data_IF_796468864399
#
_entry.id   IF_796468864399
#
_cell.length_a   1.000
_cell.length_b   1.000
_cell.length_c   1.000
_cell.angle_alpha   90.00
_cell.angle_beta   90.00
_cell.angle_gamma   90.00
#
_symmetry.space_group_name_H-M   'P 1'
#
loop_
_entity.id
_entity.type
_entity.pdbx_description
1 polymer ?
#
# COMPACT_ATOMS: atom_id res chain seq x y z
N UNK A 1 -19.74 -15.89 -6.75
CA UNK A 1 -20.03 -15.34 -6.00
C UNK A 1 -19.39 -14.20 -5.79
N UNK A 2 -20.68 -13.06 -5.87
CA UNK A 2 -19.92 -11.55 -5.68
C UNK A 2 -20.07 -10.64 -4.87
N UNK A 3 -18.75 -10.13 -4.45
CA UNK A 3 -18.23 -9.58 -3.40
C UNK A 3 -17.85 -7.83 -3.30
N UNK A 4 -18.81 -6.88 -2.77
CA UNK A 4 -18.72 -5.60 -2.83
C UNK A 4 -17.65 -5.46 -1.75
N UNK A 5 -16.49 -5.01 -1.94
CA UNK A 5 -15.92 -4.23 -0.93
C UNK A 5 -15.17 -3.10 -1.08
N UNK A 6 -15.55 -2.28 0.51
CA UNK A 6 -14.81 -1.01 0.62
C UNK A 6 -13.60 -0.89 1.29
N UNK A 7 -12.96 0.51 0.85
CA UNK A 7 -11.76 0.04 1.91
C UNK A 7 -11.91 2.23 1.39
N UNK A 8 -11.96 2.26 3.08
CA UNK A 8 -11.41 3.87 3.24
C UNK A 8 -10.51 4.08 5.03
N UNK A 9 -9.32 3.11 4.53
CA UNK A 9 -8.08 2.99 5.11
C UNK A 9 -7.50 4.13 5.20
N UNK A 10 -7.17 5.46 4.11
CA UNK A 10 -6.55 6.58 4.28
C UNK A 10 -7.14 7.67 3.51
N UNK A 11 -7.37 8.25 2.30
CA UNK A 11 -7.81 9.36 2.08
C UNK A 11 -8.41 9.38 0.56
N UNK A 12 -8.49 8.27 0.21
CA UNK A 12 -9.18 7.79 -1.28
C UNK A 12 -10.37 6.77 -0.87
N UNK A 13 -11.24 7.28 -1.36
CA UNK A 13 -12.63 6.35 -1.05
C UNK A 13 -12.69 5.28 -2.01
N UNK A 14 -12.84 3.77 -1.52
CA UNK A 14 -12.91 2.94 -2.94
C UNK A 14 -13.50 1.66 -2.39
N UNK A 15 -14.69 1.63 -3.79
CA UNK A 15 -15.25 0.44 -4.03
C UNK A 15 -15.38 -0.49 -4.46
N UNK A 16 -15.22 -1.46 -4.91
CA UNK A 16 -14.98 -2.74 -6.14
C UNK A 16 -15.97 -3.80 -5.88
N UNK A 17 -16.98 -3.96 -6.81
CA UNK A 17 -17.44 -5.83 -7.47
C UNK A 17 -16.47 -6.64 -8.02
N UNK A 18 -16.08 -7.70 -6.91
CA UNK A 18 -15.04 -8.93 -7.47
C UNK A 18 -16.02 -9.96 -7.58
N UNK A 19 -15.84 -10.82 -8.35
CA UNK A 19 -16.08 -11.89 -8.36
C UNK A 19 -15.77 -13.30 -8.23
N UNK A 20 -15.41 -13.93 -7.60
CA UNK A 20 -14.92 -15.50 -7.19
C UNK A 20 -13.46 -15.16 -6.91
N UNK A 21 -13.03 -13.92 -6.41
CA UNK A 21 -12.14 -13.65 -5.88
C UNK A 21 -11.18 -12.83 -6.49
N UNK A 22 -10.52 -13.17 -8.06
CA UNK A 22 -10.07 -12.46 -8.86
C UNK A 22 -11.05 -11.79 -10.40
N UNK A 23 -11.85 -11.97 -10.32
CA UNK A 23 -12.84 -11.29 -11.33
C UNK A 23 -13.35 -9.76 -10.99
N UNK A 24 -12.17 -8.56 -11.24
CA UNK A 24 -13.30 -7.44 -11.02
C UNK A 24 -13.91 -6.90 -11.74
N UNK A 25 -15.46 -6.91 -11.25
CA UNK A 25 -16.52 -6.29 -12.40
C UNK A 25 -16.78 -5.10 -12.47
N UNK A 26 -16.17 -4.00 -11.21
CA UNK A 26 -16.15 -2.86 -11.28
C UNK A 26 -15.12 -2.20 -9.63
N UNK A 27 -14.26 -1.56 -10.27
CA UNK A 27 -13.35 -0.50 -9.29
C UNK A 27 -13.80 0.73 -9.66
N UNK A 28 -14.28 1.25 -8.81
CA UNK A 28 -14.27 2.65 -8.62
C UNK A 28 -13.23 3.43 -7.36
N UNK A 29 -13.02 4.81 -7.80
CA UNK A 29 -12.12 5.25 -6.47
C UNK A 29 -12.50 6.50 -6.71
N UNK A 30 -12.31 6.93 -5.57
CA UNK A 30 -12.83 9.08 -5.55
C UNK A 30 -11.83 9.21 -4.45
N UNK A 31 -10.64 9.93 -5.52
CA UNK A 31 -9.46 10.96 -4.46
C UNK A 31 -10.25 12.03 -3.97
N UNK A 32 -9.39 12.33 -2.46
CA UNK A 32 -9.13 13.64 -2.22
C UNK A 32 -8.03 14.46 -2.00
N UNK A 33 -7.32 13.59 -2.93
CA UNK A 33 -5.74 14.00 -3.12
C UNK A 33 -5.71 15.72 -3.80
N UNK A 34 -6.12 16.44 -4.32
CA UNK A 34 -6.64 18.35 -4.30
C UNK A 34 -6.08 18.35 -3.10
N UNK A 35 -7.60 18.37 -2.11
CA UNK A 35 -7.90 19.04 -0.93
C UNK A 35 -6.58 18.84 0.06
N UNK A 36 -5.45 18.00 -0.31
CA UNK A 36 -4.21 18.17 0.47
C UNK A 36 -2.89 18.66 0.23
N UNK A 37 -3.20 18.87 -1.04
CA UNK A 37 -1.99 19.82 -1.80
C UNK A 37 -1.86 21.19 -1.04
N UNK A 38 -2.58 22.08 -0.52
CA UNK A 38 -2.04 23.45 0.05
C UNK A 38 -1.64 22.50 1.96
N UNK A 39 -1.96 21.66 2.40
CA UNK A 39 -1.10 20.93 3.34
C UNK A 39 -0.19 20.31 3.42
N UNK A 40 0.41 19.72 2.08
CA UNK A 40 1.25 18.82 1.61
C UNK A 40 1.35 17.64 2.60
N UNK A 41 0.31 16.77 2.25
CA UNK A 41 -0.02 16.06 3.45
C UNK A 41 -1.41 15.58 3.95
N UNK A 42 -1.63 14.32 4.06
CA UNK A 42 -3.41 14.19 4.50
C UNK A 42 -3.43 14.55 5.78
N UNK A 43 -4.73 14.83 6.21
CA UNK A 43 -5.17 15.54 7.54
C UNK A 43 -6.45 14.85 7.56
N UNK A 44 -6.31 14.16 8.60
CA UNK A 44 -7.18 12.76 8.83
C UNK A 44 -8.75 13.46 8.98
N UNK A 45 -9.13 14.38 9.45
CA UNK A 45 -10.77 15.08 9.48
C UNK A 45 -10.88 15.22 8.08
N UNK A 46 -10.28 15.78 7.64
CA UNK A 46 -10.63 16.10 6.07
C UNK A 46 -10.89 15.17 5.87
N UNK A 47 -9.96 14.00 5.31
CA UNK A 47 -10.45 12.79 4.80
C UNK A 47 -11.48 12.02 5.31
N UNK A 48 -12.05 12.22 6.86
CA UNK A 48 -12.78 11.01 7.11
C UNK A 48 -14.36 12.09 6.80
N UNK A 49 -14.33 13.39 6.80
CA UNK A 49 -15.59 13.92 5.73
C UNK A 49 -16.05 13.65 4.62
N UNK A 50 -14.35 13.93 3.76
CA UNK A 50 -14.70 13.48 1.92
C UNK A 50 -15.05 12.28 1.70
N UNK A 51 -15.02 11.35 2.93
CA UNK A 51 -15.33 9.55 2.72
C UNK A 51 -16.79 10.15 3.30
N UNK A 52 -17.41 10.51 4.09
CA UNK A 52 -18.92 10.83 4.49
C UNK A 52 -19.71 10.99 2.73
N UNK A 53 -18.78 12.35 2.40
CA UNK A 53 -19.41 12.56 1.41
C UNK A 53 -19.56 11.84 -0.35
N UNK A 54 -18.53 10.90 -0.36
CA UNK A 54 -17.94 10.63 -1.45
C UNK A 54 -18.55 8.42 -1.53
N UNK A 55 -18.89 8.43 -0.46
CA UNK A 55 -19.01 6.63 -0.13
C UNK A 55 -20.52 6.63 -0.51
N UNK A 56 -21.59 7.03 -0.96
CA UNK A 56 -22.93 6.87 -1.08
C UNK A 56 -22.57 6.71 -2.43
N UNK A 57 -22.04 7.73 -3.33
CA UNK A 57 -22.16 7.75 -4.72
C UNK A 57 -20.74 6.92 -5.24
N UNK A 58 -19.63 6.39 -4.68
CA UNK A 58 -18.96 5.37 -5.09
C UNK A 58 -19.61 4.20 -5.54
N UNK A 59 -20.54 3.63 -4.27
CA UNK A 59 -21.38 2.28 -4.28
C UNK A 59 -22.10 2.22 -5.23
N UNK A 60 -23.02 3.10 -5.89
CA UNK A 60 -23.84 3.48 -6.72
C UNK A 60 -23.16 3.13 -7.55
N UNK A 61 -21.94 3.70 -8.13
CA UNK A 61 -21.29 3.74 -9.30
C UNK A 61 -20.66 2.25 -9.60
N UNK A 62 -20.08 1.82 -8.21
CA UNK A 62 -19.78 0.88 -8.42
C UNK A 62 -20.55 -0.70 -9.11
N UNK A 63 -21.75 -0.14 -8.39
CA UNK A 63 -23.10 -1.13 -8.90
C UNK A 63 -23.34 -1.47 -10.37
N UNK A 64 -23.45 0.05 -10.93
CA UNK A 64 -23.49 0.90 -12.11
C UNK A 64 -22.56 0.13 -12.88
N UNK A 65 -21.72 0.31 -12.72
CA UNK A 65 -20.49 0.00 -13.77
C UNK A 65 -20.16 -1.18 -13.50
N UNK A 66 -20.64 -2.49 -13.03
CA UNK A 66 -19.95 -3.85 -12.46
C UNK A 66 -22.01 -3.86 -13.51
N UNK A 67 -22.69 -3.12 -13.83
CA UNK A 67 -24.53 -3.66 -14.09
C UNK A 67 -25.17 -4.97 -13.31
N UNK A 68 -24.84 -4.64 -12.02
CA UNK A 68 -25.81 -5.55 -11.17
C UNK A 68 -26.30 -5.03 -10.21
N UNK A 69 -27.54 -5.17 -9.32
CA UNK A 69 -28.06 -4.72 -7.96
C UNK A 69 -27.64 -5.06 -6.99
N UNK A 70 -27.66 -4.21 -5.65
CA UNK A 70 -27.15 -4.59 -4.39
C UNK A 70 -27.69 -5.57 -3.75
N UNK A 71 -29.20 -6.58 -4.71
CA UNK A 71 -29.47 -7.70 -4.17
C UNK A 71 -28.76 -8.87 -4.71
N UNK A 72 -28.31 -9.13 -5.74
CA UNK A 72 -26.94 -9.54 -6.30
C UNK A 72 -25.75 -10.06 -5.68
N UNK A 73 -25.56 -8.79 -4.52
CA UNK A 73 -24.53 -9.25 -3.67
C UNK A 73 -24.59 -10.24 -2.90
N UNK A 74 -23.58 -10.99 -2.51
CA UNK A 74 -23.53 -12.31 -1.28
C UNK A 74 -22.74 -12.11 -0.71
N UNK A 75 -21.76 -11.46 -0.51
CA UNK A 75 -21.07 -10.82 0.84
C UNK A 75 -20.52 -9.47 0.60
N UNK A 76 -20.31 -8.35 1.69
CA UNK A 76 -19.93 -7.52 1.97
C UNK A 76 -18.71 -7.70 2.51
N UNK A 77 -17.29 -6.97 2.04
CA UNK A 77 -15.99 -6.84 2.89
C UNK A 77 -15.78 -5.42 3.17
N UNK A 78 -15.23 -5.28 3.69
CA UNK A 78 -14.22 -3.37 4.94
C UNK A 78 -13.39 -4.15 5.17
N UNK A 79 -12.09 -2.95 4.74
CA UNK A 79 -10.96 -2.50 5.56
C UNK A 79 -11.54 -2.16 6.97
N UNK A 80 -11.41 -2.42 7.89
CA UNK A 80 -11.11 -2.30 9.42
C UNK A 80 -9.95 -2.23 10.15
N UNK A 81 -8.72 -2.07 9.51
CA UNK A 81 -7.36 -2.12 10.02
C UNK A 81 -6.41 -2.23 8.80
N UNK A 82 -5.21 -1.59 9.35
CA UNK A 82 -4.97 -0.41 10.12
C UNK A 82 -5.24 0.63 9.17
N UNK A 83 -5.51 1.71 9.29
CA UNK A 83 -5.72 2.93 9.13
C UNK A 83 -6.03 4.45 9.57
N UNK A 84 -6.59 5.45 8.73
CA UNK A 84 -6.66 6.76 9.91
C UNK A 84 -8.44 6.30 10.55
N UNK A 85 -8.44 6.53 11.97
CA UNK A 85 -9.77 5.84 12.59
C UNK A 85 -10.80 6.60 11.95
N UNK A 86 -10.82 7.99 11.74
CA UNK A 86 -12.14 8.27 11.20
C UNK A 86 -12.60 8.40 9.71
N UNK A 87 -11.43 7.55 9.11
CA UNK A 87 -11.86 6.92 7.35
C UNK A 87 -12.47 5.92 7.79
N UNK A 88 -11.76 4.85 8.50
CA UNK A 88 -12.33 3.49 8.74
C UNK A 88 -13.43 3.52 9.40
N UNK A 89 -13.91 4.43 10.29
CA UNK A 89 -15.46 4.41 10.77
C UNK A 89 -16.21 4.14 9.57
N UNK A 90 -16.13 5.55 8.59
CA UNK A 90 -16.95 5.49 7.62
C UNK A 90 -17.11 4.39 6.93
N UNK A 91 -16.35 3.79 6.11
CA UNK A 91 -16.09 2.77 5.25
C UNK A 91 -16.94 1.35 5.94
N UNK A 92 -16.65 0.90 7.32
CA UNK A 92 -17.33 0.16 8.38
C UNK A 92 -18.52 0.46 9.00
N UNK A 93 -19.09 1.73 8.85
CA UNK A 93 -20.19 1.95 9.45
C UNK A 93 -20.86 2.10 7.60
N UNK A 94 -20.72 2.03 6.68
CA UNK A 94 -21.46 2.02 5.52
C UNK A 94 -21.32 0.31 4.77
N UNK A 95 -20.26 -0.27 5.44
CA UNK A 95 -20.67 -1.61 5.26
C UNK A 95 -21.27 -2.78 5.93
N UNK A 96 -21.45 -2.10 6.89
CA UNK A 96 -22.51 -2.37 8.29
C UNK A 96 -23.91 -2.05 7.88
N UNK A 97 -24.63 -1.22 7.64
CA UNK A 97 -25.48 -0.90 6.76
C UNK A 97 -26.33 -1.68 6.03
N UNK A 98 -25.09 -1.61 5.02
CA UNK A 98 -25.49 -2.49 3.78
C UNK A 98 -25.82 -3.82 3.88
N UNK A 99 -25.10 -4.70 4.86
CA UNK A 99 -24.71 -5.62 5.33
C UNK A 99 -26.39 -6.38 6.17
N UNK A 100 -26.16 -5.39 7.11
CA UNK A 100 -27.53 -5.23 7.56
C UNK A 100 -29.02 -5.02 7.08
N UNK A 101 -29.05 -4.13 6.35
CA UNK A 101 -30.41 -3.76 5.30
C UNK A 101 -30.64 -5.03 4.10
N UNK A 102 -29.66 -5.77 3.53
CA UNK A 102 -29.49 -6.79 2.97
C UNK A 102 -29.58 -8.15 3.22
N UNK A 103 -29.31 -8.05 4.41
CA UNK A 103 -29.60 -9.61 5.40
C UNK A 103 -28.75 -10.68 4.81
N UNK A 104 -27.22 -9.45 4.90
CA UNK A 104 -25.90 -10.32 4.06
C UNK A 104 -24.89 -10.51 5.18
N UNK A 105 -24.01 -11.61 4.60
CA UNK A 105 -23.14 -11.32 6.00
C UNK A 105 -21.91 -10.27 5.54
N UNK A 106 -20.74 -10.45 6.75
CA UNK A 106 -20.31 -9.60 6.56
C UNK A 106 -18.79 -10.46 6.92
N UNK A 107 -17.84 -9.36 6.10
CA UNK A 107 -16.24 -9.62 7.01
C UNK A 107 -15.36 -8.59 6.60
N UNK A 108 -14.52 -8.24 7.82
CA UNK A 108 -13.82 -7.29 8.03
C UNK A 108 -12.27 -7.89 7.73
N UNK A 109 -11.30 -7.20 7.54
CA UNK A 109 -10.08 -7.29 6.67
C UNK A 109 -9.29 -6.65 6.97
N UNK A 110 -7.80 -6.71 7.16
CA UNK A 110 -6.77 -6.38 6.88
C UNK A 110 -6.05 -5.69 6.00
N UNK A 111 -5.65 -4.10 5.28
CA UNK A 111 -5.48 -3.63 4.67
C UNK A 111 -3.97 -3.94 4.40
N UNK A 112 -3.22 -4.35 5.06
CA UNK A 112 -1.85 -5.00 4.90
C UNK A 112 -1.91 -6.38 3.82
N UNK A 113 -2.98 -7.10 4.55
CA UNK A 113 -2.99 -8.35 3.86
C UNK A 113 -3.65 -8.52 2.60
N UNK A 114 -4.60 -7.38 2.33
CA UNK A 114 -5.22 -7.08 1.09
C UNK A 114 -3.68 -6.40 0.32
N UNK A 115 -3.39 -5.69 0.29
CA UNK A 115 -2.04 -4.97 -0.82
C UNK A 115 -1.26 -6.24 -0.45
N UNK A 116 -1.12 -6.87 0.41
CA UNK A 116 -0.04 -8.44 -0.04
C UNK A 116 -0.88 -9.53 -1.14
N UNK A 117 -2.26 -9.39 -0.81
CA UNK A 117 -3.14 -9.76 -2.25
C UNK A 117 -3.31 -9.69 -3.16
N UNK A 118 -3.22 -8.45 -3.26
CA UNK A 118 -3.16 -7.40 -4.75
C UNK A 118 -2.78 -7.78 -5.87
N UNK A 119 -1.65 -8.42 -6.09
CA UNK A 119 -0.69 -9.25 -7.07
C UNK A 119 -1.42 -10.10 -7.76
N UNK A 120 -2.27 -10.80 -6.88
CA UNK A 120 -3.17 -12.07 -7.13
C UNK A 120 -4.38 -11.27 -8.42
N UNK A 121 -4.83 -10.26 -8.15
CA UNK A 121 -5.95 -9.87 -9.40
C UNK A 121 -5.46 -9.95 -10.27
N UNK A 122 -4.39 -10.04 -11.13
CA UNK A 122 -3.88 -10.19 -12.37
C UNK A 122 -2.93 -10.98 -12.70
N UNK A 123 -2.27 -12.02 -11.65
CA UNK A 123 -1.24 -12.69 -12.15
C UNK A 123 -1.59 -13.88 -11.48
N UNK A 124 -1.36 -15.63 -11.64
CA UNK A 124 -1.82 -16.84 -10.79
C UNK A 124 0.21 -16.61 -9.93
N UNK A 125 -0.03 -16.78 -8.64
CA UNK A 125 1.03 -16.50 -7.60
C UNK A 125 1.08 -17.98 -6.97
N UNK A 126 2.15 -19.03 -6.71
CA UNK A 126 1.96 -19.93 -6.09
C UNK A 126 2.62 -19.74 -5.15
N UNK A 127 2.09 -20.43 -4.06
CA UNK A 127 3.03 -20.02 -2.61
C UNK A 127 3.81 -21.05 -2.38
N UNK A 128 4.97 -20.82 -1.42
CA UNK A 128 5.21 -19.60 -0.87
C UNK A 128 6.21 -18.62 -1.65
N UNK A 129 5.65 -17.23 -1.44
CA UNK A 129 6.57 -16.25 -2.23
C UNK A 129 6.69 -14.77 -1.35
N UNK A 130 7.72 -13.89 -1.53
CA UNK A 130 8.06 -12.96 -0.67
C UNK A 130 7.38 -12.01 -1.16
N UNK A 131 6.41 -11.22 -0.25
CA UNK A 131 5.90 -9.89 -0.38
C UNK A 131 6.11 -8.81 -0.13
N UNK A 132 6.52 -7.72 -1.03
CA UNK A 132 6.93 -6.60 -0.41
C UNK A 132 6.09 -5.15 -0.49
N UNK A 133 5.53 -5.07 0.72
CA UNK A 133 4.28 -3.96 0.39
C UNK A 133 5.32 -2.20 0.71
N UNK A 134 4.90 -1.18 -0.51
CA UNK A 134 5.86 -0.07 -0.60
C UNK A 134 4.69 0.64 -0.61
N UNK A 135 4.51 1.30 -0.17
CA UNK A 135 2.94 2.72 0.31
C UNK A 135 3.25 4.04 0.80
N UNK A 136 2.47 4.99 1.12
CA UNK A 136 3.25 6.24 2.17
C UNK A 136 2.62 6.07 3.32
N UNK A 137 2.21 4.86 4.04
CA UNK A 137 2.33 5.11 5.22
C UNK A 137 3.22 3.38 5.44
N UNK A 138 3.61 2.34 4.59
CA UNK A 138 4.58 0.97 4.94
C UNK A 138 5.61 1.08 4.23
N UNK A 139 6.21 0.08 4.71
CA UNK A 139 7.19 -1.08 3.89
C UNK A 139 7.42 -1.83 4.86
N UNK A 140 7.17 -2.64 4.12
CA UNK A 140 6.95 -4.04 5.01
C UNK A 140 7.41 -5.38 3.72
N UNK A 141 8.51 -6.37 4.51
CA UNK A 141 8.58 -7.35 3.61
C UNK A 141 8.11 -8.72 4.49
N UNK A 142 7.18 -9.68 3.60
CA UNK A 142 7.01 -10.44 4.30
C UNK A 142 7.11 -11.88 3.54
N UNK A 143 7.42 -13.01 4.29
CA UNK A 143 7.42 -14.45 3.68
C UNK A 143 5.46 -15.02 3.86
N UNK A 144 4.71 -15.63 2.62
CA UNK A 144 3.58 -15.49 2.53
C UNK A 144 3.97 -16.74 2.19
N UNK A 145 2.41 -17.76 3.03
CA UNK A 145 2.26 -19.23 3.06
C UNK A 145 0.79 -19.39 2.22
N UNK A 146 0.39 -18.43 2.39
CA UNK A 146 -1.42 -18.85 1.83
C UNK A 146 -1.97 -17.28 2.12
N UNK A 147 -3.44 -16.94 1.53
CA UNK A 147 -4.19 -16.18 1.42
C UNK A 147 -4.40 -15.23 2.76
N UNK A 148 -3.81 -14.47 3.34
CA UNK A 148 -4.12 -14.10 4.57
C UNK A 148 -3.25 -14.79 5.73
N UNK A 149 -2.59 -15.57 5.26
CA UNK A 149 -1.15 -16.46 6.33
C UNK A 149 -0.36 -15.94 5.57
N UNK A 150 0.56 -14.62 6.87
CA UNK A 150 1.88 -14.27 6.54
C UNK A 150 3.21 -14.11 7.64
N UNK A 151 4.53 -14.64 7.40
CA UNK A 151 5.32 -13.94 8.58
C UNK A 151 5.86 -12.96 7.89
N UNK A 152 5.78 -11.30 8.98
CA UNK A 152 6.70 -10.21 9.03
C UNK A 152 8.19 -10.59 8.66
N UNK A 153 9.12 -10.07 7.62
CA UNK A 153 10.68 -10.50 8.19
C UNK A 153 11.37 -9.34 8.47
N UNK A 154 11.17 -8.03 7.99
CA UNK A 154 11.25 -6.60 8.02
C UNK A 154 10.38 -5.42 8.07
N UNK A 155 10.26 -4.20 8.81
CA UNK A 155 9.40 -3.48 8.39
C UNK A 155 9.95 -2.03 8.61
N UNK A 156 9.70 -0.89 8.14
CA UNK A 156 10.40 0.45 8.41
C UNK A 156 10.70 0.89 10.17
N UNK A 157 11.54 1.33 10.53
CA UNK A 157 11.42 1.46 11.75
C UNK A 157 11.40 2.90 12.15
N UNK A 158 11.16 4.09 11.01
CA UNK A 158 10.68 4.88 10.90
C UNK A 158 9.86 5.69 9.97
N UNK A 159 10.33 6.47 8.65
CA UNK A 159 9.37 7.15 7.82
C UNK A 159 9.16 6.10 7.36
N UNK A 160 7.92 5.76 5.89
CA UNK A 160 8.21 4.55 5.19
C UNK A 160 8.60 5.51 3.70
N UNK A 161 8.40 4.45 2.80
CA UNK A 161 9.79 4.37 1.45
C UNK A 161 8.88 5.83 0.92
N UNK A 162 7.21 5.89 0.80
CA UNK A 162 6.03 6.71 0.21
C UNK A 162 6.50 8.36 0.71
N UNK A 163 6.32 7.95 2.36
CA UNK A 163 6.51 9.21 3.04
C UNK A 163 7.98 10.17 2.91
N UNK A 164 9.16 9.28 3.13
CA UNK A 164 10.28 10.07 2.39
C UNK A 164 10.20 11.04 0.81
N UNK A 165 9.48 10.07 -0.33
CA UNK A 165 9.13 10.54 -0.75
C UNK A 165 8.26 12.18 -1.24
N UNK A 166 7.59 12.33 -0.50
CA UNK A 166 6.41 13.08 0.15
C UNK A 166 7.06 14.11 0.92
N UNK A 167 8.30 13.73 1.43
CA UNK A 167 8.97 14.76 2.86
C UNK A 167 10.27 15.70 1.89
N UNK A 168 10.61 14.62 0.58
CA UNK A 168 11.75 15.48 -0.32
C UNK A 168 10.80 16.05 -1.06
N UNK A 169 9.90 16.30 -1.76
CA UNK A 169 9.13 16.88 -2.68
C UNK A 169 8.80 17.63 -1.67
N UNK A 170 8.42 17.95 -0.86
CA UNK A 170 7.85 18.91 0.03
C UNK A 170 9.32 20.05 0.27
N UNK A 171 9.93 19.22 0.60
CA UNK A 171 11.42 20.26 0.96
C UNK A 171 11.88 21.27 -0.24
N UNK A 172 12.22 20.19 -1.75
CA UNK A 172 12.42 21.23 -2.87
C UNK A 172 11.37 22.01 -3.21
N UNK A 173 10.16 22.15 -2.64
CA UNK A 173 9.07 22.81 -3.41
C UNK A 173 8.70 22.68 -4.33
N UNK A 174 8.29 20.56 -4.29
CA UNK A 174 8.05 20.52 -5.79
C UNK A 174 6.23 20.08 -6.12
N UNK A 175 5.53 19.81 -4.83
CA UNK A 175 3.94 19.62 -4.42
C UNK A 175 4.05 18.16 -3.74
N UNK A 176 2.55 18.37 -4.03
CA UNK A 176 2.29 17.39 -3.45
C UNK A 176 1.21 16.30 -4.27
N UNK A 177 1.31 14.59 -4.29
CA UNK A 177 1.99 14.12 -4.24
C UNK A 177 3.29 13.94 -4.54
N UNK A 178 4.84 13.32 -3.61
CA UNK A 178 5.80 13.53 -3.68
C UNK A 178 6.53 12.52 -4.68
N UNK A 179 5.56 11.10 -4.46
CA UNK A 179 6.31 9.89 -5.77
C UNK A 179 6.19 9.93 -6.70
N UNK A 180 5.40 10.80 -7.59
CA UNK A 180 5.05 10.53 -8.93
C UNK A 180 5.83 12.11 -9.63
N UNK A 181 5.67 13.23 -8.57
CA UNK A 181 6.75 14.70 -8.90
C UNK A 181 8.36 14.00 -8.88
N UNK A 182 8.95 13.54 -8.35
CA UNK A 182 10.31 12.95 -8.36
C UNK A 182 10.26 11.67 -9.07
N UNK A 183 9.73 11.05 -8.95
CA UNK A 183 9.86 9.88 -10.54
C UNK A 183 10.09 10.62 -11.97
N UNK A 184 9.38 11.28 -11.95
CA UNK A 184 8.89 12.12 -13.32
C UNK A 184 10.66 12.87 -13.65
N UNK A 185 10.82 13.52 -12.78
CA UNK A 185 12.24 14.66 -12.39
C UNK A 185 13.53 13.27 -12.22
N UNK A 186 13.45 12.45 -11.85
CA UNK A 186 14.58 11.44 -11.40
C UNK A 186 14.94 10.80 -12.70
N UNK A 187 14.48 10.70 -13.88
CA UNK A 187 14.27 10.74 -15.50
C UNK A 187 14.86 11.49 -16.46
N UNK A 188 15.25 12.60 -15.54
CA UNK A 188 15.75 13.81 -16.39
C UNK A 188 17.04 14.17 -15.70
N UNK A 189 17.25 13.74 -14.56
CA UNK A 189 18.27 13.78 -13.92
C UNK A 189 19.76 12.62 -14.29
N UNK A 190 20.89 13.27 -13.93
CA UNK A 190 22.40 11.96 -13.72
C UNK A 190 22.25 11.62 -12.74
N UNK A 191 21.85 10.01 -12.64
CA UNK A 191 22.04 9.53 -11.63
C UNK A 191 24.09 9.54 -10.97
N UNK A 192 24.93 9.98 -11.59
CA UNK A 192 25.88 9.84 -11.18
C UNK A 192 26.53 11.15 -10.19
N UNK A 193 25.88 12.19 -10.99
CA UNK A 193 25.85 13.38 -10.40
C UNK A 193 26.24 13.87 -8.09
N UNK A 194 24.91 12.86 -7.57
CA UNK A 194 25.27 12.72 -6.42
C UNK A 194 25.20 11.12 -5.87
N UNK A 195 25.37 10.85 -5.09
CA UNK A 195 25.68 9.67 -4.24
C UNK A 195 25.68 9.52 -2.81
N UNK A 196 23.82 9.92 -2.47
CA UNK A 196 23.79 9.68 -1.17
C UNK A 196 24.04 7.66 -0.21
N UNK A 197 24.12 8.23 0.46
CA UNK A 197 24.40 6.98 1.57
C UNK A 197 23.13 5.95 1.30
N UNK A 198 23.19 4.29 0.87
CA UNK A 198 22.56 3.29 1.15
C UNK A 198 22.23 3.47 2.69
N UNK A 199 20.94 3.20 3.26
CA UNK A 199 20.90 2.93 4.87
C UNK A 199 20.65 1.56 4.55
N UNK A 200 21.49 1.02 5.02
CA UNK A 200 21.81 -0.78 5.30
C UNK A 200 21.81 -1.21 6.86
N UNK A 201 21.02 -1.39 7.25
CA UNK A 201 20.80 -1.84 8.66
C UNK A 201 21.11 -2.96 9.19
N UNK A 202 22.15 -3.59 10.15
CA UNK A 202 22.86 -4.76 9.93
C UNK A 202 22.10 -5.66 11.90
N UNK A 203 22.81 -6.57 11.78
CA UNK A 203 22.39 -7.56 13.15
C UNK A 203 20.60 -7.80 13.25
N UNK A 204 20.22 -7.38 14.57
CA UNK A 204 18.68 -7.88 14.45
C UNK A 204 17.37 -7.01 13.44
N UNK A 205 18.06 -5.66 13.18
CA UNK A 205 17.13 -5.13 11.96
C UNK A 205 18.00 -4.97 10.70
N UNK A 206 18.75 -6.25 10.14
CA UNK A 206 18.99 -6.46 8.80
C UNK A 206 17.96 -6.40 7.70
N UNK A 207 16.39 -6.81 8.18
CA UNK A 207 16.06 -6.72 6.97
C UNK A 207 14.74 -5.25 7.17
N UNK A 208 15.12 -4.79 8.51
CA UNK A 208 14.45 -2.99 8.92
C UNK A 208 14.61 -2.65 7.54
N UNK A 209 14.13 -1.49 7.71
CA UNK A 209 13.90 -0.59 6.63
C UNK A 209 14.39 0.81 7.47
N UNK A 210 14.66 2.15 7.22
CA UNK A 210 15.13 3.13 7.73
C UNK A 210 15.31 4.62 6.41
N UNK A 211 14.62 5.22 6.58
CA UNK A 211 14.69 6.46 5.52
C UNK A 211 14.97 7.81 6.08
N UNK A 212 14.68 8.05 7.23
CA UNK A 212 15.21 9.18 8.29
C UNK A 212 16.37 9.09 8.07
N UNK A 213 17.16 9.32 7.70
CA UNK A 213 19.17 9.59 7.50
C UNK A 213 18.97 9.71 5.88
N UNK A 214 18.50 9.20 5.13
CA UNK A 214 18.44 9.47 3.56
C UNK A 214 17.60 10.76 3.35
N UNK A 215 16.34 10.94 4.00
CA UNK A 215 15.81 12.79 3.79
C UNK A 215 16.95 13.86 4.38
N UNK A 216 17.77 13.14 5.87
CA UNK A 216 18.59 14.34 6.47
C UNK A 216 19.89 14.64 5.32
N UNK A 217 20.10 13.60 4.55
CA UNK A 217 21.28 13.74 3.77
C UNK A 217 20.80 14.35 2.15
N UNK A 218 19.70 13.98 1.49
CA UNK A 218 19.15 15.02 0.81
C UNK A 218 18.42 16.62 1.42
N UNK A 219 17.93 16.91 2.53
CA UNK A 219 17.94 18.19 2.87
C UNK A 219 18.52 19.10 3.27
N UNK A 220 19.71 18.29 3.76
CA UNK A 220 20.65 19.27 4.71
C UNK A 220 22.29 18.97 4.27
N UNK A 221 22.48 18.14 3.65
CA UNK A 221 23.79 17.73 3.09
C UNK A 221 24.13 17.05 1.70
N UNK A 222 23.53 17.72 0.83
CA UNK A 222 23.06 17.33 -0.57
C UNK A 222 24.58 17.70 -1.31
N UNK A 223 25.32 18.88 -0.64
CA UNK A 223 26.55 19.48 -1.23
C UNK A 223 27.38 18.28 -1.06
N UNK A 224 27.72 17.67 0.14
CA UNK A 224 28.83 16.95 0.83
C UNK A 224 28.86 15.26 -0.52
N UNK A 225 27.34 15.50 -0.83
CA UNK A 225 27.74 14.00 -1.60
C UNK A 225 27.80 14.32 -3.21
N UNK A 226 27.86 15.60 -3.88
CA UNK A 226 27.78 16.03 -5.21
C UNK A 226 28.80 15.61 -5.53
N UNK A 227 29.07 15.71 -6.30
CA UNK A 227 30.42 15.19 -6.97
C UNK A 227 31.01 16.15 -7.84
N UNK A 228 32.26 16.42 -8.10
CA UNK A 228 32.88 17.31 -8.33
C UNK A 228 32.65 17.66 -10.30
N UNK A 229 32.47 18.34 -10.54
CA UNK A 229 31.85 18.90 -12.10
C UNK A 229 30.07 18.78 -12.15
N UNK A 230 29.71 18.61 -11.29
CA UNK A 230 27.83 18.12 -11.32
C UNK A 230 27.74 19.56 -10.47
N UNK A 231 26.02 19.74 -10.92
CA UNK A 231 25.38 21.03 -9.60
C UNK A 231 24.25 20.11 -9.54
N UNK A 232 23.97 20.52 -8.34
CA UNK A 232 22.65 19.92 -7.59
C UNK A 232 21.42 20.51 -7.68
N UNK A 233 20.77 20.38 -8.99
CA UNK A 233 19.95 20.40 -9.35
C UNK A 233 19.22 19.75 -9.58
N UNK A 234 17.10 19.96 -9.28
CA UNK A 234 16.05 19.10 -8.54
C UNK A 234 16.16 17.87 -9.32
N UNK A 235 16.34 17.80 -10.91
CA UNK A 235 16.76 17.15 -11.21
C UNK A 235 17.60 15.40 -11.12
N UNK A 236 18.90 15.93 -10.31
CA UNK A 236 20.07 15.06 -10.25
C UNK A 236 19.71 14.87 -8.48
N UNK A 237 19.42 15.89 -7.70
CA UNK A 237 18.66 15.08 -6.46
C UNK A 237 17.89 14.20 -6.37
N UNK A 238 16.19 14.24 -7.36
CA UNK A 238 15.38 12.92 -7.68
C UNK A 238 16.09 11.84 -8.37
N UNK A 239 16.61 11.74 -8.87
CA UNK A 239 17.86 10.90 -9.39
C UNK A 239 18.54 9.95 -8.77
N UNK A 240 19.18 10.69 -7.64
CA UNK A 240 19.72 10.22 -6.49
C UNK A 240 19.21 9.79 -5.57
N UNK A 241 18.21 10.58 -5.39
CA UNK A 241 17.54 9.92 -3.99
C UNK A 241 16.68 8.97 -4.49
N UNK A 242 15.66 8.52 -5.61
CA UNK A 242 15.03 7.48 -5.86
C UNK A 242 16.31 6.23 -5.69
N UNK A 243 17.19 6.49 -6.16
CA UNK A 243 18.57 4.97 -6.34
C UNK A 243 18.52 5.04 -4.91
N UNK A 244 18.92 5.79 -3.90
CA UNK A 244 19.16 5.62 -2.38
C UNK A 244 17.81 5.16 -1.56
N UNK A 245 16.58 5.39 -2.29
CA UNK A 245 15.42 4.79 -1.41
C UNK A 245 15.21 3.20 -2.18
N UNK A 246 15.30 3.21 -3.07
CA UNK A 246 14.93 2.05 -3.90
C UNK A 246 15.90 0.42 -3.79
N UNK A 247 17.21 1.04 -3.90
CA UNK A 247 18.16 0.30 -3.91
C UNK A 247 18.39 -0.75 -2.07
N UNK A 248 17.60 -0.14 -1.13
CA UNK A 248 18.12 -0.82 -0.09
C UNK A 248 16.97 -1.90 0.07
N UNK A 249 15.02 -1.86 -0.56
CA UNK A 249 14.09 -2.52 -0.86
C UNK A 249 14.93 -3.47 -1.77
N UNK A 250 15.34 -3.78 -3.10
CA UNK A 250 16.14 -4.71 -3.59
C UNK A 250 16.69 -5.53 -3.33
N UNK A 251 18.15 -4.70 -2.43
CA UNK A 251 19.81 -5.58 -1.93
C UNK A 251 18.59 -6.75 -0.57
N UNK A 252 17.70 -6.03 0.31
CA UNK A 252 17.09 -7.14 1.28
C UNK A 252 16.03 -7.97 0.80
N UNK A 253 15.29 -7.47 0.01
CA UNK A 253 15.10 -8.56 -0.88
C UNK A 253 15.41 -9.85 -1.29
N UNK A 254 16.32 -9.25 -2.27
CA UNK A 254 17.72 -10.08 -2.84
C UNK A 254 17.86 -11.57 -1.66
N UNK A 255 18.66 -10.49 -0.77
CA UNK A 255 19.21 -11.17 0.74
C UNK A 255 17.96 -12.26 1.10
N UNK A 256 16.72 -11.88 1.19
CA UNK A 256 15.78 -12.55 1.79
C UNK A 256 15.77 -14.15 0.89
N UNK A 257 15.40 -13.59 -0.33
CA UNK A 257 15.59 -14.97 -1.57
C UNK A 257 16.73 -15.87 -1.50
N UNK A 258 17.95 -15.03 -1.29
CA UNK A 258 19.31 -16.17 -0.97
C UNK A 258 18.79 -17.12 -0.20
N UNK A 259 18.44 -16.55 1.48
CA UNK A 259 18.24 -17.19 2.51
C UNK A 259 17.06 -18.31 3.00
N UNK A 260 15.97 -17.62 2.17
CA UNK A 260 14.63 -18.66 2.13
C UNK A 260 14.38 -19.74 1.16
N UNK A 261 15.08 -19.77 -0.11
CA UNK A 261 15.18 -20.33 -1.42
C UNK A 261 13.49 -20.13 -2.12
N UNK A 262 13.09 -18.73 -1.50
CA UNK A 262 11.69 -18.71 -2.36
C UNK A 262 12.15 -17.58 -3.38
N UNK A 263 12.18 -18.12 -4.30
CA UNK A 263 12.34 -17.08 -5.92
C UNK A 263 10.88 -16.30 -6.03
N UNK A 264 9.88 -16.70 -6.03
CA UNK A 264 8.44 -15.44 -6.27
C UNK A 264 8.49 -14.47 -5.44
N UNK A 265 8.77 -13.15 -5.98
CA UNK A 265 8.55 -11.60 -5.17
C UNK A 265 7.65 -11.15 -5.60
N UNK A 266 6.36 -10.76 -4.69
CA UNK A 266 5.79 -10.03 -4.95
C UNK A 266 5.42 -8.24 -4.63
N UNK A 267 5.32 -6.99 -4.99
CA UNK A 267 5.25 -5.94 -4.77
C UNK A 267 4.20 -5.22 -5.42
N UNK A 268 3.10 -4.22 -3.91
CA UNK A 268 2.42 -3.63 -4.04
C UNK A 268 2.26 -2.44 -3.21
N UNK A 269 1.27 -1.52 -3.55
CA UNK A 269 1.49 -0.45 -2.49
C UNK A 269 2.04 0.69 -3.43
N UNK A 270 1.22 2.27 -3.35
CA UNK A 270 1.51 3.30 -4.20
C UNK A 270 3.19 3.70 -4.96
N UNK A 271 3.81 2.94 -3.79
CA UNK A 271 5.39 2.78 -4.23
C UNK A 271 6.12 2.48 -5.30
N UNK A 272 5.15 1.02 -5.57
CA UNK A 272 5.32 0.15 -6.94
C UNK A 272 4.83 0.46 -8.05
N UNK A 273 4.35 1.72 -8.37
CA UNK A 273 4.07 2.88 -9.40
C UNK A 273 5.63 3.14 -9.65
N UNK A 274 6.68 3.12 -9.57
CA UNK A 274 7.76 4.07 -9.14
C UNK A 274 8.70 3.44 -10.40
N UNK A 275 8.74 4.55 -11.62
CA UNK A 275 9.35 2.96 -12.73
C UNK A 275 10.73 3.12 -12.37
N UNK A 276 11.83 3.55 -11.42
CA UNK A 276 13.28 2.92 -11.25
C UNK A 276 13.08 1.32 -10.47
N UNK A 277 11.90 1.47 -9.57
CA UNK A 277 11.36 0.80 -9.09
C UNK A 277 10.84 -1.09 -9.83
N UNK A 278 9.87 -0.69 -10.34
CA UNK A 278 9.56 -1.37 -11.58
C UNK A 278 10.60 -2.06 -12.16
N UNK A 279 11.28 -1.39 -13.45
CA UNK A 279 12.19 -1.89 -13.93
C UNK A 279 13.62 -2.97 -13.13
N UNK A 280 13.94 -2.37 -11.98
CA UNK A 280 14.73 -2.63 -10.78
C UNK A 280 14.89 -4.23 -10.78
N UNK A 281 13.62 -4.65 -10.52
CA UNK A 281 12.95 -5.42 -9.72
C UNK A 281 12.55 -6.73 -11.25
N UNK A 282 11.98 -6.02 -12.44
CA UNK A 282 11.35 -7.15 -13.19
C UNK A 282 12.70 -7.30 -13.82
N UNK A 283 13.87 -6.63 -13.69
CA UNK A 283 14.94 -7.31 -14.33
C UNK A 283 15.91 -7.96 -13.76
N UNK A 284 15.59 -8.36 -12.56
CA UNK A 284 16.04 -9.68 -11.59
C UNK A 284 16.09 -10.79 -12.12
N UNK A 285 17.18 -11.71 -12.16
CA UNK A 285 18.02 -12.95 -12.95
C UNK A 285 17.53 -13.96 -12.04
N UNK A 286 17.33 -13.34 -10.50
CA UNK A 286 17.85 -14.17 -9.04
C UNK A 286 16.15 -14.34 -8.48
N UNK A 287 15.31 -13.65 -9.08
CA UNK A 287 13.88 -14.23 -8.38
C UNK A 287 12.78 -13.49 -10.00
N UNK A 288 11.57 -14.17 -10.00
CA UNK A 288 10.33 -13.84 -10.55
C UNK A 288 9.54 -12.73 -9.76
N UNK A 289 9.37 -11.30 -10.33
CA UNK A 289 9.03 -10.72 -10.00
C UNK A 289 7.50 -10.28 -10.17
N UNK A 290 6.26 -10.46 -9.48
CA UNK A 290 4.79 -9.90 -9.90
C UNK A 290 4.74 -8.77 -9.48
N UNK A 291 3.94 -8.31 -10.61
CA UNK A 291 3.61 -6.71 -10.31
C UNK A 291 2.16 -7.00 -10.58
N UNK A 292 1.31 -5.86 -9.72
CA UNK A 292 -0.10 -5.88 -10.32
C UNK A 292 0.18 -4.92 -11.33
N UNK A 293 -0.97 -4.94 -12.15
CA UNK A 293 -1.21 -3.95 -13.32
C UNK A 293 -1.57 -2.73 -12.32
N UNK A 294 -1.10 -1.29 -12.57
CA UNK A 294 -1.17 -0.11 -12.10
C UNK A 294 -2.48 0.49 -11.52
N UNK A 295 -3.63 0.34 -12.60
CA UNK A 295 -4.55 0.19 -11.09
C UNK A 295 -4.78 -0.30 -9.84
N UNK A 296 -4.52 -1.38 -9.72
CA UNK A 296 -4.35 -2.24 -8.39
C UNK A 296 -3.20 -1.86 -7.42
N UNK A 297 -2.34 -1.39 -7.94
CA UNK A 297 -1.23 -1.21 -6.73
C UNK A 297 -1.00 -0.03 -5.68
N UNK A 298 -2.04 0.76 -5.95
CA UNK A 298 -2.39 1.97 -5.00
C UNK A 298 -3.37 1.54 -4.29
N UNK A 299 -3.91 2.24 -3.41
CA UNK A 299 -5.26 1.93 -2.37
C UNK A 299 -6.11 1.77 -3.28
N UNK A 300 -7.16 0.49 -3.09
CA UNK A 300 -8.02 -0.35 -3.86
C UNK A 300 -9.15 -0.96 -3.36
N UNK A 301 -10.16 -1.04 -3.50
CA UNK A 301 -11.02 -2.05 -2.82
C UNK A 301 -11.55 -3.50 -3.36
N UNK A 302 -10.43 -3.19 -4.50
CA UNK A 302 -10.59 -5.08 -5.56
C UNK A 302 -9.84 -5.98 -4.62
N UNK A 303 -8.85 -5.00 -4.40
CA UNK A 303 -7.60 -5.81 -3.35
C UNK A 303 -8.96 -6.81 -2.00
N UNK A 304 -9.38 -6.22 -1.70
CA UNK A 304 -10.17 -6.22 -0.54
C UNK A 304 -11.41 -7.63 -0.93
N UNK A 305 -11.56 -7.07 -2.23
CA UNK A 305 -12.86 -8.33 -2.66
C UNK A 305 -12.32 -9.81 -2.84
N UNK A 306 -11.06 -9.13 -3.38
CA UNK A 306 -10.14 -10.23 -4.10
C UNK A 306 -9.61 -11.25 -2.19
N UNK A 307 -9.44 -10.57 -1.72
CA UNK A 307 -8.52 -11.69 -0.66
C UNK A 307 -10.10 -12.13 0.58
N UNK A 308 -11.11 -11.26 0.53
CA UNK A 308 -12.34 -11.46 1.20
C UNK A 308 -13.28 -12.66 0.52
N UNK A 309 -12.77 -13.45 -0.34
CA UNK A 309 -13.25 -14.29 -1.03
C UNK A 309 -12.54 -15.79 -0.54
N UNK A 310 -11.37 -15.57 -0.43
CA UNK A 310 -10.27 -16.44 0.65
C UNK A 310 -10.37 -17.09 2.23
N UNK A 311 -10.83 -15.50 2.74
CA UNK A 311 -10.85 -15.00 3.82
C UNK A 311 -11.70 -15.53 4.74
N UNK A 312 -13.03 -16.17 4.17
CA UNK A 312 -14.48 -15.84 4.43
C UNK A 312 -14.65 -17.26 4.60
N UNK A 313 -13.77 -18.17 4.59
CA UNK A 313 -14.05 -19.66 4.84
C UNK A 313 -12.64 -20.13 6.47
N UNK A 314 -11.83 -18.93 6.43
CA UNK A 314 -10.43 -19.52 7.54
C UNK A 314 -11.24 -18.48 8.43
N UNK A 315 -11.51 -16.99 8.41
CA UNK A 315 -11.61 -16.11 9.95
C UNK A 315 -13.23 -16.52 9.67
N UNK A 316 -14.64 -16.21 9.37
CA UNK A 316 -15.80 -16.47 9.26
C UNK A 316 -15.93 -15.08 9.25
N UNK A 317 -17.10 -15.24 9.58
CA UNK A 317 -17.56 -13.28 9.06
C UNK A 317 -17.68 -12.35 10.02
N UNK A 318 -18.05 -11.15 10.71
CA UNK A 318 -18.13 -10.11 11.47
C UNK A 318 -19.35 -9.94 11.59
N UNK A 319 -19.44 -9.81 13.09
CA UNK A 319 -21.24 -9.69 14.04
C UNK A 319 -20.85 -7.76 13.47
N UNK A 320 -21.87 -7.08 14.23
CA UNK A 320 -22.40 -5.73 14.04
C UNK A 320 -21.60 -5.01 15.27
N UNK A 321 -20.84 -5.72 16.11
CA UNK A 321 -19.70 -4.85 16.95
C UNK A 321 -18.79 -4.95 16.75
N UNK A 322 -18.60 -5.23 15.50
CA UNK A 322 -17.27 -4.72 14.64
C UNK A 322 -16.54 -3.54 14.80
N UNK A 323 -15.11 -3.17 14.89
CA UNK A 323 -14.58 -2.22 15.22
C UNK A 323 -13.27 -1.81 14.48
N UNK A 324 -12.97 -0.55 14.67
CA UNK A 324 -11.87 -0.14 13.31
C UNK A 324 -10.42 -0.13 14.30
N UNK A 325 -9.21 -0.64 13.69
CA UNK A 325 -8.05 -0.17 14.56
C UNK A 325 -6.75 0.85 13.72
N UNK A 326 -6.78 1.50 14.34
CA UNK A 326 -5.19 2.52 13.87
C UNK A 326 -4.33 1.78 13.61
N UNK A 327 -3.86 0.56 14.02
CA UNK A 327 -2.76 -0.19 13.99
C UNK A 327 -2.84 -1.77 13.68
N UNK A 328 -1.66 -2.29 12.96
CA UNK A 328 -2.11 -3.88 12.98
C UNK A 328 -2.54 -4.29 14.57
N UNK A 329 -3.25 -5.23 14.92
CA UNK A 329 -3.36 -6.21 15.84
C UNK A 329 -2.09 -7.40 15.98
N UNK A 330 -1.25 -6.75 16.87
CA UNK A 330 -0.56 -8.01 17.29
C UNK A 330 -1.19 -8.92 18.00
N UNK A 331 -0.61 -10.55 17.84
CA UNK A 331 -1.42 -11.77 18.42
C UNK A 331 -1.05 -11.76 19.93
N UNK A 332 0.18 -10.70 20.04
CA UNK A 332 0.72 -10.53 22.04
C UNK A 332 -0.65 -10.20 22.61
N UNK A 333 -1.54 -8.73 21.70
CA UNK A 333 -2.49 -7.89 22.97
C UNK A 333 -3.87 -8.72 23.22
N UNK A 334 -4.26 -9.99 22.46
CA UNK A 334 -5.38 -10.56 22.69
C UNK A 334 -5.36 -12.02 23.97
N UNK A 335 -4.17 -11.73 24.49
CA UNK A 335 -4.06 -12.47 26.06
C UNK A 335 -4.61 -12.07 27.16
N UNK A 336 -4.60 -10.39 26.95
CA UNK A 336 -4.80 -9.72 28.03
C UNK A 336 -6.86 -9.14 28.31
N UNK A 337 -7.41 -9.60 27.49
CA UNK A 337 -9.36 -9.07 27.41
C UNK A 337 -10.07 -10.80 27.83
N UNK A 338 -9.13 -11.03 28.12
CA UNK A 338 -9.99 -12.80 29.29
C UNK A 338 -9.85 -12.16 30.40
N UNK A 339 -10.25 -11.63 31.15
CA UNK A 339 -10.83 -11.83 32.53
C UNK A 339 -11.75 -10.36 33.09
#
# INVERSE_FOLDING_TARGET
MKILAIDTSCDDTSVAIVENGNKVLSSVLSSSIEEYKEFQGVVPEIAARKHIEAIIYVIDKALKDANIKLEDIDLFAVTNRPGLLGSLLVGVGAAKGLAFAMQKPLIALDHIAAHIYSPHLTNEINFPYIALVVSGGHTIITEVHSHGEYKIIGTTLDDAVGEAYDKVSKFLNLGYPGGPIIDKLAQKGDKNAIKYPLILLSGADEFNFSYSGLKTACVYSTKKYLKEGYEATNENIAAAFQISAIEPLYIKTLKYVEISGIKRVTISGGVACNSYLRDRFSNSKDFECYLPELKYTTDNAAMVGGLAYYMKDKQGYADYNLDCFSRVLNKKYNKKKNI
#
